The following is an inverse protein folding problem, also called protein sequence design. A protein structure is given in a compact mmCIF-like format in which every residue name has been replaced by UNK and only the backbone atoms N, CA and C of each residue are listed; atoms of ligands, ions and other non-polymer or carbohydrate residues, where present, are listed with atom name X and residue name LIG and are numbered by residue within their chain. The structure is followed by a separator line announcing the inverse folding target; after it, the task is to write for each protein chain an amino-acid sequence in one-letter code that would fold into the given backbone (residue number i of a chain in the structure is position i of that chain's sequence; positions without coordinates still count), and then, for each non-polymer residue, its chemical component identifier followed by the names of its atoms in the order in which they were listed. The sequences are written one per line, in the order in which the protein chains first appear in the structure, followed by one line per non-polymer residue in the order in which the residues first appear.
data_IF_628102470691
#
_entry.id   IF_628102470691
#
_cell.length_a   1.000
_cell.length_b   1.000
_cell.length_c   1.000
_cell.angle_alpha   90.00
_cell.angle_beta   90.00
_cell.angle_gamma   90.00
#
_symmetry.space_group_name_H-M   'P 1'
#
loop_
_entity.id
_entity.type
_entity.pdbx_description
1 polymer ?
#
# COMPACT_ATOMS: atom_id res chain seq x y z
N UNK A 1 -22.68 -13.28 -5.47
CA UNK A 1 -21.59 -13.83 -5.99
C UNK A 1 -21.44 -14.45 -7.65
N UNK A 2 -21.30 -13.47 -8.31
CA UNK A 2 -21.22 -14.05 -10.15
C UNK A 2 -19.90 -14.93 -9.88
N UNK A 3 -19.53 -16.59 -10.55
CA UNK A 3 -18.26 -16.91 -10.58
C UNK A 3 -18.54 -17.01 -11.89
N UNK A 4 -17.70 -16.03 -12.38
CA UNK A 4 -17.46 -16.52 -14.18
C UNK A 4 -16.34 -17.35 -14.11
N UNK A 5 -16.48 -18.01 -15.44
CA UNK A 5 -15.38 -18.94 -16.16
C UNK A 5 -14.65 -18.23 -16.95
N UNK A 6 -13.52 -18.47 -17.16
CA UNK A 6 -12.80 -17.83 -18.58
C UNK A 6 -13.05 -18.56 -19.62
N UNK A 7 -13.82 -19.60 -19.91
CA UNK A 7 -14.68 -20.02 -21.12
C UNK A 7 -15.60 -19.22 -21.69
N UNK A 8 -16.69 -17.76 -20.72
CA UNK A 8 -17.47 -16.67 -20.90
C UNK A 8 -16.83 -15.67 -21.37
N UNK A 9 -15.08 -15.32 -21.85
CA UNK A 9 -14.79 -14.53 -21.96
C UNK A 9 -14.67 -14.84 -23.78
N UNK A 10 -14.52 -13.83 -24.72
CA UNK A 10 -14.20 -13.78 -26.14
C UNK A 10 -12.92 -14.34 -26.49
N UNK A 11 -12.61 -15.16 -27.16
CA UNK A 11 -11.10 -15.87 -27.55
C UNK A 11 -10.14 -14.73 -27.55
N UNK A 12 -9.00 -15.14 -27.63
CA UNK A 12 -8.26 -13.87 -27.27
C UNK A 12 -7.85 -13.49 -29.33
N UNK A 13 -7.49 -12.09 -29.57
CA UNK A 13 -7.12 -11.86 -31.00
C UNK A 13 -5.80 -12.71 -31.26
N UNK A 14 -6.18 -12.81 -32.83
CA UNK A 14 -4.88 -13.29 -33.32
C UNK A 14 -3.61 -13.30 -33.25
N UNK A 15 -2.24 -13.59 -33.46
CA UNK A 15 -1.19 -13.28 -33.59
C UNK A 15 -0.89 -11.91 -34.62
N UNK A 16 -0.59 -10.51 -34.02
CA UNK A 16 -0.96 -9.94 -35.12
C UNK A 16 -1.40 -9.07 -35.43
N UNK A 17 -2.46 -9.02 -34.38
CA UNK A 17 -3.64 -8.11 -34.89
C UNK A 17 -4.31 -7.65 -33.38
N UNK A 18 -4.67 -6.54 -33.34
CA UNK A 18 -4.96 -5.36 -32.06
C UNK A 18 -6.25 -5.26 -31.80
N UNK A 19 -6.28 -5.69 -30.69
CA UNK A 19 -7.94 -5.21 -30.27
C UNK A 19 -7.88 -3.68 -30.32
N UNK A 20 -9.10 -3.35 -30.96
CA UNK A 20 -9.72 -2.12 -30.54
C UNK A 20 -10.72 -1.08 -29.85
N UNK A 21 -11.56 -2.38 -29.92
CA UNK A 21 -12.88 -2.19 -29.16
C UNK A 21 -13.62 -3.25 -28.46
N UNK A 22 -13.85 -3.22 -27.22
CA UNK A 22 -15.04 -4.50 -26.96
C UNK A 22 -16.52 -3.72 -26.69
N UNK A 23 -17.19 -4.59 -27.48
CA UNK A 23 -18.69 -4.02 -27.50
C UNK A 23 -19.24 -5.44 -27.49
N UNK A 24 -20.11 -5.24 -26.67
CA UNK A 24 -21.18 -6.42 -26.35
C UNK A 24 -20.69 -8.05 -26.07
N UNK A 25 -19.38 -7.44 -25.65
CA UNK A 25 -19.01 -8.89 -25.32
C UNK A 25 -17.83 -9.57 -26.13
N UNK A 26 -18.04 -9.01 -27.50
CA UNK A 26 -17.19 -9.33 -28.13
C UNK A 26 -15.96 -8.12 -28.77
N UNK A 27 -14.48 -9.07 -29.37
CA UNK A 27 -13.46 -8.21 -29.67
C UNK A 27 -13.02 -8.42 -31.12
N UNK A 28 -13.35 -6.64 -30.91
CA UNK A 28 -13.37 -6.50 -32.67
C UNK A 28 -11.72 -5.66 -32.78
N UNK A 29 -10.99 -6.63 -33.85
CA UNK A 29 -9.18 -6.35 -34.40
C UNK A 29 -9.36 -6.63 -35.69
N UNK A 30 -8.25 -5.57 -35.65
CA UNK A 30 -7.88 -5.14 -36.76
C UNK A 30 -6.31 -5.38 -36.86
N UNK A 31 -6.14 -6.16 -38.21
CA UNK A 31 -3.86 -6.00 -38.46
C UNK A 31 -3.37 -4.97 -37.71
N UNK A 32 -2.37 -5.21 -37.30
CA UNK A 32 -0.84 -4.44 -36.80
C UNK A 32 -0.34 -4.08 -37.85
N UNK A 33 -1.39 -2.61 -38.45
CA UNK A 33 -0.40 -1.79 -39.41
C UNK A 33 0.17 -0.63 -38.71
N UNK A 34 0.46 0.29 -39.59
CA UNK A 34 1.50 1.75 -38.88
C UNK A 34 0.49 2.76 -39.20
N UNK A 35 -0.86 2.34 -39.74
CA UNK A 35 -1.16 3.61 -39.92
C UNK A 35 -2.39 2.89 -39.33
N UNK A 36 -3.00 2.39 -38.53
CA UNK A 36 -3.80 2.19 -37.86
C UNK A 36 -3.52 2.82 -36.69
N UNK A 37 -2.12 2.70 -35.91
CA UNK A 37 -1.61 2.78 -35.18
C UNK A 37 -0.98 4.39 -34.96
N UNK A 38 -0.78 5.44 -35.86
CA UNK A 38 -0.93 6.15 -36.44
C UNK A 38 -2.61 7.26 -36.37
N UNK A 39 -3.25 6.69 -36.95
CA UNK A 39 -4.90 7.20 -36.46
C UNK A 39 -4.80 6.86 -34.95
N UNK A 40 -5.20 6.33 -34.28
CA UNK A 40 -5.18 6.60 -32.90
C UNK A 40 -3.98 7.16 -32.16
N UNK A 41 -3.04 7.35 -32.56
CA UNK A 41 -1.80 8.27 -32.20
C UNK A 41 -2.67 9.54 -32.29
N UNK A 42 -3.01 10.07 -33.58
CA UNK A 42 -3.83 11.73 -33.64
C UNK A 42 -4.36 11.93 -32.59
N UNK A 43 -5.45 11.33 -32.05
CA UNK A 43 -5.99 11.49 -31.27
C UNK A 43 -5.91 11.47 -29.77
N UNK A 44 -4.42 10.15 -29.63
CA UNK A 44 -4.02 9.71 -28.31
C UNK A 44 -2.78 10.32 -28.23
N UNK A 45 -2.70 10.97 -27.48
CA UNK A 45 -1.50 12.12 -26.98
C UNK A 45 -0.98 12.72 -28.17
N UNK A 46 -0.74 14.16 -28.13
CA UNK A 46 0.47 15.24 -28.53
C UNK A 46 1.53 14.41 -27.94
N UNK A 47 2.93 13.89 -28.99
CA UNK A 47 4.28 13.67 -28.71
C UNK A 47 3.77 13.17 -27.42
N UNK A 48 4.37 11.95 -27.22
CA UNK A 48 4.68 11.48 -25.64
C UNK A 48 5.77 12.29 -24.98
N UNK A 49 5.76 13.12 -24.30
CA UNK A 49 6.53 13.51 -23.59
C UNK A 49 7.31 12.63 -23.02
N UNK A 50 8.99 12.04 -23.53
CA UNK A 50 9.42 10.57 -23.41
C UNK A 50 9.66 10.63 -21.72
N UNK A 51 9.30 9.63 -21.07
CA UNK A 51 9.18 10.09 -19.63
C UNK A 51 10.28 9.17 -19.53
N UNK A 52 11.70 9.78 -18.88
CA UNK A 52 12.61 8.85 -18.80
C UNK A 52 12.62 8.62 -17.04
N UNK A 53 11.77 7.78 -16.61
CA UNK A 53 12.29 6.93 -15.40
C UNK A 53 13.38 7.48 -14.89
N UNK A 54 14.49 6.93 -15.54
CA UNK A 54 15.51 7.20 -14.71
C UNK A 54 16.17 8.66 -14.29
N UNK A 55 15.65 9.61 -14.87
CA UNK A 55 15.91 11.10 -14.11
C UNK A 55 14.90 11.44 -13.13
N UNK A 56 14.09 10.30 -13.02
CA UNK A 56 12.68 10.77 -11.50
C UNK A 56 13.23 9.76 -10.90
N UNK A 57 14.70 8.52 -10.67
CA UNK A 57 14.94 7.58 -9.88
C UNK A 57 16.31 9.01 -9.01
N UNK A 58 16.78 9.25 -9.94
CA UNK A 58 17.61 10.60 -9.15
C UNK A 58 17.55 11.32 -8.14
N UNK A 59 16.31 12.00 -7.88
CA UNK A 59 15.76 13.04 -6.85
C UNK A 59 16.12 12.67 -5.94
N UNK A 60 16.80 13.72 -4.65
CA UNK A 60 17.22 13.60 -3.63
C UNK A 60 16.07 12.93 -2.92
N UNK A 61 16.53 12.15 -2.09
CA UNK A 61 15.52 11.59 -0.52
C UNK A 61 15.55 12.49 0.30
N UNK A 62 15.04 14.03 0.91
CA UNK A 62 14.45 13.89 2.21
C UNK A 62 13.36 13.21 2.73
N UNK A 63 14.92 12.01 3.53
CA UNK A 63 13.86 11.10 4.44
C UNK A 63 14.84 10.84 5.79
N UNK A 64 14.27 12.16 6.72
CA UNK A 64 14.32 12.14 8.16
C UNK A 64 13.03 11.50 8.89
N UNK A 65 12.87 10.69 9.52
CA UNK A 65 11.50 10.07 10.08
C UNK A 65 11.89 10.49 11.39
N UNK A 66 12.28 11.13 11.90
CA UNK A 66 12.38 11.40 13.44
C UNK A 66 10.53 10.87 13.93
N UNK A 67 10.92 10.41 14.57
CA UNK A 67 9.93 10.07 15.44
C UNK A 67 9.57 10.75 16.91
N UNK A 68 8.16 11.46 16.93
CA UNK A 68 8.55 12.59 17.85
C UNK A 68 8.81 12.51 19.38
N UNK A 69 8.31 10.73 19.31
CA UNK A 69 8.94 10.39 20.97
C UNK A 69 10.33 10.36 21.21
N UNK A 70 11.10 10.09 20.32
CA UNK A 70 12.50 10.53 20.40
C UNK A 70 13.32 11.94 20.43
N UNK A 71 12.32 13.19 20.41
CA UNK A 71 12.30 14.18 20.27
C UNK A 71 12.05 15.15 21.73
N UNK A 72 11.35 13.91 22.28
CA UNK A 72 10.96 14.36 24.04
C UNK A 72 12.23 14.09 24.92
N UNK A 73 13.00 14.37 25.34
CA UNK A 73 13.95 13.99 26.25
C UNK A 73 12.49 13.82 28.02
N UNK A 74 11.91 13.49 28.58
CA UNK A 74 11.76 12.88 29.56
C UNK A 74 12.96 12.97 30.50
N UNK A 75 12.88 13.96 31.48
CA UNK A 75 13.55 13.38 32.36
C UNK A 75 12.99 12.43 33.34
N UNK A 76 14.32 11.47 33.39
CA UNK A 76 14.18 10.13 34.36
C UNK A 76 13.94 10.34 35.44
N UNK A 77 12.48 9.79 36.19
CA UNK A 77 12.69 10.26 37.47
C UNK A 77 14.04 9.24 38.18
N UNK A 78 14.54 9.42 39.60
CA UNK A 78 15.76 9.30 40.03
C UNK A 78 15.34 7.67 40.86
N UNK A 79 13.90 7.85 40.94
CA UNK A 79 12.65 6.74 41.91
C UNK A 79 12.79 5.28 40.90
N UNK A 80 12.92 4.19 41.65
CA UNK A 80 13.35 3.00 40.64
C UNK A 80 11.32 2.53 40.81
N UNK A 81 10.84 3.01 41.50
CA UNK A 81 9.17 2.75 41.62
C UNK A 81 8.33 3.54 40.59
N UNK A 82 8.58 4.81 40.43
CA UNK A 82 8.49 5.88 39.63
C UNK A 82 8.57 5.30 38.03
N UNK A 83 9.82 4.92 37.41
CA UNK A 83 10.14 4.41 36.38
C UNK A 83 9.51 2.89 36.68
N UNK A 84 9.36 1.90 37.23
CA UNK A 84 8.84 0.70 37.35
C UNK A 84 6.80 0.56 36.82
N UNK A 85 6.25 1.75 37.52
CA UNK A 85 4.73 2.48 36.96
C UNK A 85 4.91 3.36 35.88
N UNK A 86 6.00 3.82 35.33
CA UNK A 86 5.93 4.45 33.91
C UNK A 86 6.18 3.26 32.88
N UNK A 87 7.07 2.69 33.01
CA UNK A 87 7.11 1.17 32.44
C UNK A 87 5.61 0.53 32.14
N UNK A 88 4.86 0.29 33.32
CA UNK A 88 3.90 -0.47 33.18
C UNK A 88 2.90 0.60 32.50
N UNK A 89 2.88 1.54 32.52
CA UNK A 89 1.67 2.44 32.26
C UNK A 89 1.96 3.02 30.68
N UNK A 90 3.17 2.50 29.77
CA UNK A 90 3.45 2.87 28.10
C UNK A 90 3.72 1.61 27.94
N UNK A 91 3.89 0.03 28.56
CA UNK A 91 3.84 -1.03 27.65
C UNK A 91 3.53 -2.34 28.82
N UNK A 92 2.31 -1.87 29.19
CA UNK A 92 1.45 -2.58 30.73
C UNK A 92 2.70 -3.58 31.41
N UNK A 93 2.62 -4.75 31.26
CA UNK A 93 2.84 -5.89 32.11
C UNK A 93 4.31 -6.29 31.43
N UNK A 94 4.47 -6.37 30.51
CA UNK A 94 5.76 -6.39 29.98
C UNK A 94 6.53 -5.66 30.08
N UNK A 95 6.36 -4.33 29.69
CA UNK A 95 6.92 -3.03 29.90
C UNK A 95 8.11 -2.99 31.85
N UNK A 96 7.31 -3.61 32.45
CA UNK A 96 6.84 -3.36 33.87
C UNK A 96 8.45 -5.10 33.72
N UNK A 97 8.16 -5.82 33.20
CA UNK A 97 8.81 -6.94 33.20
C UNK A 97 10.20 -6.82 32.27
N UNK A 98 10.10 -6.33 31.74
CA UNK A 98 11.29 -6.00 30.58
C UNK A 98 12.15 -5.21 31.70
N UNK A 99 11.45 -3.84 32.40
CA UNK A 99 12.67 -3.05 33.12
C UNK A 99 13.19 -3.93 34.53
N UNK A 100 12.23 -4.42 34.92
CA UNK A 100 12.76 -5.83 35.89
C UNK A 100 13.62 -6.45 35.33
N UNK A 101 13.92 -7.09 34.90
CA UNK A 101 14.64 -7.90 33.89
C UNK A 101 16.10 -6.68 34.00
N UNK A 102 16.47 -6.30 33.07
CA UNK A 102 17.54 -5.18 32.63
C UNK A 102 18.24 -4.12 33.27
N UNK A 103 17.46 -3.41 33.90
CA UNK A 103 17.84 -2.64 35.64
C UNK A 103 18.52 -3.28 36.45
N UNK A 104 19.73 -2.75 36.90
CA UNK A 104 20.71 -2.82 37.96
C UNK A 104 19.66 -2.36 39.13
N UNK A 105 18.84 -3.10 39.55
CA UNK A 105 18.16 -2.60 40.74
C UNK A 105 18.52 -3.35 41.89
N UNK A 106 18.69 -2.27 43.19
CA UNK A 106 19.19 -2.59 44.78
C UNK A 106 18.19 -3.22 45.56
N UNK A 107 18.53 -3.79 46.44
CA UNK A 107 17.57 -4.89 47.32
C UNK A 107 16.39 -4.14 47.66
N UNK A 108 15.23 -4.47 47.69
CA UNK A 108 14.77 -5.59 47.84
C UNK A 108 13.98 -6.25 46.37
N UNK A 109 14.34 -5.44 45.00
CA UNK A 109 13.68 -5.88 43.64
C UNK A 109 14.61 -6.70 43.08
N UNK A 110 16.02 -6.79 43.73
CA UNK A 110 16.94 -8.36 43.40
C UNK A 110 16.37 -9.44 43.16
N UNK A 111 15.33 -9.59 44.06
CA UNK A 111 14.70 -10.92 44.09
C UNK A 111 13.75 -11.30 43.13
N UNK A 112 12.73 -10.43 42.37
CA UNK A 112 12.11 -10.17 41.45
C UNK A 112 12.90 -10.08 40.13
N UNK A 113 14.00 -9.98 39.74
CA UNK A 113 14.72 -9.81 38.69
C UNK A 113 14.89 -11.50 37.89
N UNK A 114 14.98 -12.08 38.56
CA UNK A 114 15.23 -13.81 38.32
C UNK A 114 13.80 -14.32 37.64
N UNK A 115 12.45 -14.49 38.67
CA UNK A 115 11.01 -14.86 37.99
C UNK A 115 10.73 -13.99 36.83
N UNK A 116 11.25 -12.63 36.91
CA UNK A 116 10.89 -11.61 35.74
C UNK A 116 11.49 -12.35 34.61
N UNK A 117 12.71 -12.36 34.80
CA UNK A 117 13.58 -13.27 33.17
C UNK A 117 12.56 -14.70 32.66
N UNK A 118 12.56 -15.07 34.27
CA UNK A 118 12.02 -16.54 33.59
C UNK A 118 10.85 -16.22 33.02
N UNK A 119 9.83 -15.47 33.63
CA UNK A 119 8.42 -15.10 32.76
C UNK A 119 8.91 -14.79 31.55
N UNK A 120 9.82 -13.44 31.09
CA UNK A 120 10.28 -13.28 29.81
C UNK A 120 10.66 -14.51 28.83
N UNK A 121 11.17 -15.25 29.08
CA UNK A 121 11.81 -16.39 28.49
C UNK A 121 11.24 -16.89 28.25
N UNK A 122 9.79 -17.50 28.77
CA UNK A 122 8.53 -18.51 29.02
C UNK A 122 7.69 -17.32 27.84
N UNK A 123 7.53 -16.01 27.81
CA UNK A 123 6.62 -15.08 26.77
C UNK A 123 7.14 -15.20 25.65
N UNK A 124 8.57 -14.94 25.71
CA UNK A 124 9.13 -15.17 24.37
C UNK A 124 9.03 -16.74 23.60
N UNK A 125 9.32 -17.67 24.24
CA UNK A 125 9.31 -19.18 23.85
C UNK A 125 7.77 -19.30 23.29
N UNK A 126 6.29 -19.05 24.19
CA UNK A 126 5.14 -19.10 23.69
C UNK A 126 4.89 -18.53 22.64
N UNK A 127 5.53 -16.85 22.36
CA UNK A 127 5.48 -16.20 21.33
C UNK A 127 6.31 -16.86 20.00
N UNK A 128 7.19 -17.40 20.29
CA UNK A 128 7.69 -18.06 19.15
C UNK A 128 7.03 -19.26 18.75
N UNK A 129 6.36 -20.26 19.52
CA UNK A 129 5.84 -21.57 19.22
C UNK A 129 4.46 -21.16 18.95
N UNK A 130 3.71 -19.73 19.13
CA UNK A 130 2.51 -19.29 18.56
C UNK A 130 2.95 -18.87 17.23
N UNK A 131 4.31 -17.71 17.18
CA UNK A 131 4.57 -18.00 15.53
C UNK A 131 4.89 -18.94 14.51
N UNK A 132 5.65 -19.68 15.26
CA UNK A 132 5.60 -21.02 14.20
C UNK A 132 4.49 -21.91 13.86
N UNK A 133 3.66 -22.21 14.76
CA UNK A 133 2.59 -22.78 14.67
C UNK A 133 1.50 -22.24 13.29
N UNK A 134 1.61 -21.03 13.55
CA UNK A 134 0.77 -20.37 13.07
C UNK A 134 1.25 -20.07 11.37
N UNK A 135 2.89 -20.04 11.44
CA UNK A 135 3.11 -20.07 10.29
C UNK A 135 3.16 -20.96 9.21
N UNK A 136 3.07 -22.25 10.16
CA UNK A 136 2.84 -23.31 10.02
C UNK A 136 1.47 -23.24 8.79
N UNK A 137 0.56 -22.81 9.79
CA UNK A 137 -0.75 -23.02 9.01
C UNK A 137 -0.70 -21.81 7.93
N UNK A 138 -0.29 -20.89 7.87
CA UNK A 138 -0.31 -19.73 6.89
C UNK A 138 1.15 -19.10 6.43
N UNK A 139 2.31 -19.88 5.71
CA UNK A 139 3.49 -19.62 5.17
C UNK A 139 3.58 -18.43 4.51
N UNK A 140 2.87 -17.45 4.45
CA UNK A 140 3.00 -16.11 3.72
C UNK A 140 3.10 -15.18 4.79
N UNK A 141 2.77 -15.50 5.83
CA UNK A 141 2.91 -14.73 7.39
C UNK A 141 4.74 -15.06 7.56
N UNK A 142 5.05 -15.91 7.17
CA UNK A 142 7.28 -15.85 7.37
C UNK A 142 7.73 -15.17 5.85
N UNK A 143 6.86 -14.65 5.28
CA UNK A 143 7.94 -13.97 4.06
C UNK A 143 7.81 -13.08 4.55
N UNK A 144 8.76 -12.26 3.40
CA UNK A 144 9.12 -10.56 3.67
C UNK A 144 7.88 -9.80 2.65
N UNK A 145 7.89 -8.33 3.43
CA UNK A 145 7.00 -7.96 2.53
C UNK A 145 6.88 -7.75 0.78
N UNK A 146 8.65 -7.79 0.84
CA UNK A 146 9.01 -7.79 -0.47
C UNK A 146 8.73 -9.09 -1.53
N UNK A 147 9.18 -9.85 -0.62
CA UNK A 147 8.30 -11.44 -1.33
C UNK A 147 7.02 -11.97 -1.27
N UNK A 148 6.32 -11.01 -0.52
CA UNK A 148 4.70 -10.96 -0.94
C UNK A 148 4.61 -10.15 -1.54
N UNK A 149 4.96 -9.28 -1.45
CA UNK A 149 4.76 -8.56 -3.28
C UNK A 149 5.52 -8.93 -4.57
N UNK A 150 6.72 -9.45 -4.48
CA UNK A 150 6.96 -10.22 -5.45
C UNK A 150 6.09 -11.60 -6.20
N UNK A 151 5.52 -12.23 -5.39
CA UNK A 151 4.89 -13.24 -5.60
C UNK A 151 3.65 -12.89 -6.21
N UNK A 152 3.31 -11.59 -5.57
CA UNK A 152 1.44 -11.38 -5.87
C UNK A 152 1.34 -10.14 -6.82
N UNK A 153 2.08 -9.17 -7.33
CA UNK A 153 1.92 -8.15 -7.78
C UNK A 153 1.61 -8.99 -9.17
N UNK A 154 0.53 -7.65 -10.19
CA UNK A 154 0.38 -7.81 -11.56
C UNK A 154 1.21 -7.12 -11.99
N UNK A 155 2.80 -6.85 -11.77
CA UNK A 155 3.79 -6.25 -12.40
C UNK A 155 5.26 -7.29 -12.55
N UNK A 156 5.23 -7.95 -13.86
CA UNK A 156 6.83 -8.76 -14.37
C UNK A 156 8.01 -8.42 -13.88
N UNK A 157 8.64 -8.86 -12.86
CA UNK A 157 9.97 -8.88 -12.66
C UNK A 157 10.27 -7.66 -11.59
N UNK A 158 8.79 -7.49 -10.21
CA UNK A 158 8.78 -7.16 -9.45
C UNK A 158 10.28 -6.63 -8.74
N UNK A 159 11.46 -7.40 -8.51
CA UNK A 159 12.58 -7.21 -7.79
C UNK A 159 13.23 -6.30 -8.69
N UNK A 160 13.60 -6.31 -10.12
CA UNK A 160 14.68 -5.43 -10.42
C UNK A 160 13.38 -4.09 -11.60
N UNK A 161 12.18 -4.07 -11.27
CA UNK A 161 11.39 -3.10 -11.94
C UNK A 161 11.59 -1.94 -11.31
N UNK A 162 11.57 -0.58 -12.33
CA UNK A 162 11.57 0.77 -11.64
C UNK A 162 10.17 1.21 -11.53
N UNK A 163 8.91 0.65 -11.74
CA UNK A 163 7.93 0.83 -11.98
C UNK A 163 6.84 -0.17 -11.11
N UNK A 164 6.37 -0.15 -10.16
CA UNK A 164 5.39 -0.85 -9.52
C UNK A 164 3.89 -0.76 -9.62
N UNK A 165 3.55 0.20 -9.84
CA UNK A 165 1.61 0.27 -10.85
C UNK A 165 1.73 1.81 -11.48
N UNK A 166 0.68 1.80 -12.22
CA UNK A 166 0.33 2.36 -13.10
C UNK A 166 -1.27 2.68 -13.45
N UNK A 167 -1.71 3.96 -12.96
CA UNK A 167 -2.99 4.35 -13.09
C UNK A 167 -3.72 5.41 -14.02
N UNK A 168 -4.45 5.31 -14.82
CA UNK A 168 -5.04 5.85 -15.48
C UNK A 168 -6.57 6.59 -14.75
N UNK A 169 -6.34 8.21 -15.26
CA UNK A 169 -7.76 8.93 -14.35
C UNK A 169 -8.51 8.22 -15.12
N UNK A 170 -9.93 8.20 -14.52
CA UNK A 170 -11.57 7.13 -15.44
C UNK A 170 -12.04 8.44 -16.20
N UNK A 171 -11.98 9.64 -16.26
CA UNK A 171 -12.58 10.75 -17.05
C UNK A 171 -11.47 11.67 -17.31
N UNK A 172 -9.97 11.69 -16.83
CA UNK A 172 -9.25 12.82 -17.27
C UNK A 172 -7.98 12.50 -17.82
N UNK A 173 -7.23 12.96 -18.59
CA UNK A 173 -5.90 12.84 -19.49
C UNK A 173 -5.13 12.90 -17.76
N UNK A 174 -4.97 12.32 -16.99
CA UNK A 174 -4.09 12.31 -15.87
C UNK A 174 -3.82 10.96 -15.62
N UNK A 175 -2.19 10.20 -15.69
CA UNK A 175 -1.49 8.99 -15.29
C UNK A 175 -0.90 9.42 -14.25
N UNK A 176 -0.59 7.99 -13.47
CA UNK A 176 0.05 8.31 -12.24
C UNK A 176 0.77 6.96 -12.18
N UNK A 177 2.38 7.14 -12.00
CA UNK A 177 3.57 6.01 -11.89
C UNK A 177 3.58 6.29 -10.89
N UNK A 178 3.41 4.88 -9.81
CA UNK A 178 4.16 4.61 -9.02
C UNK A 178 5.69 4.09 -8.89
N UNK A 179 6.76 4.45 -8.64
CA UNK A 179 7.88 3.83 -8.67
C UNK A 179 8.98 3.33 -7.34
N UNK A 180 9.66 2.65 -8.09
CA UNK A 180 10.34 2.12 -6.90
C UNK A 180 11.11 2.35 -5.62
N UNK A 181 11.13 4.19 -5.66
CA UNK A 181 11.58 4.57 -4.71
C UNK A 181 10.15 5.26 -4.10
N UNK A 182 9.42 4.79 -4.04
CA UNK A 182 8.01 4.88 -3.35
C UNK A 182 8.01 6.31 -4.05
N UNK A 183 7.96 7.16 -4.56
CA UNK A 183 7.28 8.15 -5.30
C UNK A 183 6.25 7.87 -5.85
N UNK A 184 5.40 8.70 -6.06
CA UNK A 184 3.91 8.34 -6.82
C UNK A 184 4.12 9.82 -8.19
N UNK A 185 4.38 9.25 -9.04
CA UNK A 185 4.54 10.88 -10.76
C UNK A 185 2.75 10.99 -11.31
N UNK A 186 2.85 12.24 -10.96
CA UNK A 186 1.48 12.42 -11.47
C UNK A 186 2.29 13.17 -13.12
N UNK A 187 1.01 12.81 -14.18
CA UNK A 187 1.28 13.48 -15.20
C UNK A 187 -0.28 13.99 -15.54
N UNK A 188 -0.42 15.01 -16.45
CA UNK A 188 -1.38 15.90 -16.48
C UNK A 188 -0.95 15.71 -18.18
N UNK A 189 -1.92 16.00 -19.28
CA UNK A 189 -1.76 16.57 -21.09
C UNK A 189 -1.92 17.84 -20.50
N UNK A 190 -0.94 18.26 -21.20
CA UNK A 190 -1.09 20.17 -21.65
C UNK A 190 -0.53 20.45 -20.39
N UNK A 191 0.32 19.90 -19.20
CA UNK A 191 1.37 20.17 -18.46
C UNK A 191 2.66 19.96 -18.80
N UNK A 192 3.47 21.22 -18.73
CA UNK A 192 5.07 20.54 -18.28
C UNK A 192 5.54 20.27 -17.36
N UNK A 193 4.45 20.57 -16.64
CA UNK A 193 4.97 20.13 -15.28
C UNK A 193 4.10 18.72 -14.41
N UNK A 194 5.27 17.85 -13.83
CA UNK A 194 4.95 16.73 -13.23
C UNK A 194 4.52 17.00 -11.68
N UNK A 195 3.92 16.03 -11.14
CA UNK A 195 3.92 16.43 -9.31
C UNK A 195 4.47 15.05 -8.87
N UNK A 196 5.17 15.42 -7.79
CA UNK A 196 5.46 13.87 -7.40
C UNK A 196 4.99 13.91 -5.62
N UNK A 197 4.42 12.94 -5.78
CA UNK A 197 3.51 12.31 -4.35
C UNK A 197 4.52 11.56 -3.44
N UNK A 198 5.29 12.05 -1.98
CA UNK A 198 5.50 11.59 -1.42
C UNK A 198 5.50 11.82 0.17
N UNK A 199 5.23 10.95 0.99
CA UNK A 199 5.00 10.70 1.96
C UNK A 199 5.55 10.11 2.90
N UNK A 200 6.22 9.93 4.28
CA UNK A 200 7.06 9.45 4.84
C UNK A 200 6.65 8.55 5.28
N UNK A 201 4.96 8.25 5.46
CA UNK A 201 5.03 6.84 5.91
C UNK A 201 4.76 5.99 4.24
N UNK A 202 4.60 6.72 3.02
CA UNK A 202 4.55 5.86 1.94
C UNK A 202 5.71 4.99 2.02
N UNK A 203 5.46 3.73 1.88
CA UNK A 203 6.69 2.80 1.69
C UNK A 203 6.44 1.62 0.92
N UNK A 204 7.24 1.09 0.11
CA UNK A 204 6.99 0.14 -1.03
C UNK A 204 5.91 -0.05 -1.11
N UNK A 205 5.55 0.92 -2.37
CA UNK A 205 4.15 1.36 -2.61
C UNK A 205 3.97 0.25 -3.79
N UNK A 206 2.44 -0.25 -3.64
CA UNK A 206 1.83 -1.17 -4.08
C UNK A 206 0.98 -1.48 -5.52
N UNK A 207 0.24 -0.56 -4.89
CA UNK A 207 -0.64 -0.03 -6.27
C UNK A 207 -1.46 1.67 -5.98
N UNK A 208 -1.95 2.21 -6.96
CA UNK A 208 -2.20 3.04 -7.05
C UNK A 208 -3.45 3.36 -8.22
N UNK A 209 -4.63 4.07 -7.65
CA UNK A 209 -5.97 4.22 -8.05
C UNK A 209 -6.60 5.53 -7.58
N UNK A 210 -7.22 5.99 -8.64
CA UNK A 210 -7.48 7.14 -9.21
C UNK A 210 -9.21 7.28 -8.77
N UNK A 211 -10.01 7.92 -7.64
CA UNK A 211 -11.24 7.86 -7.43
C UNK A 211 -12.03 8.50 -8.76
N UNK A 212 -13.25 7.57 -8.78
CA UNK A 212 -14.06 7.84 -10.23
C UNK A 212 -14.61 9.33 -10.21
N UNK A 213 -15.07 9.89 -10.83
CA UNK A 213 -15.39 11.20 -10.72
C UNK A 213 -15.17 12.45 -10.14
N UNK A 214 -13.63 12.50 -9.44
CA UNK A 214 -12.99 13.10 -9.24
C UNK A 214 -11.43 13.42 -9.08
N UNK A 215 -11.70 14.26 -9.74
CA UNK A 215 -9.77 14.81 -10.79
C UNK A 215 -9.08 14.54 -9.81
N UNK A 216 -9.12 14.93 -7.86
CA UNK A 216 -8.50 15.39 -7.08
C UNK A 216 -7.73 14.25 -6.09
N UNK A 217 -8.77 13.23 -5.81
CA UNK A 217 -8.40 12.33 -5.28
C UNK A 217 -7.96 10.72 -5.87
N UNK A 218 -6.66 10.54 -4.86
CA UNK A 218 -5.92 9.38 -5.78
C UNK A 218 -5.36 8.26 -4.30
N UNK A 219 -5.99 7.24 -3.97
CA UNK A 219 -5.71 6.30 -3.32
C UNK A 219 -3.96 5.41 -3.78
N UNK A 220 -3.43 5.73 -2.71
CA UNK A 220 -1.65 4.61 -2.77
C UNK A 220 -1.54 3.71 -1.70
N UNK A 221 -1.48 2.67 -1.73
CA UNK A 221 -1.63 1.39 -1.39
C UNK A 221 -0.10 0.93 -1.36
N UNK A 222 0.48 0.92 0.03
CA UNK A 222 1.86 0.77 0.62
C UNK A 222 1.77 -0.25 1.93
N UNK A 223 2.93 -0.76 2.27
CA UNK A 223 3.51 -1.13 2.93
C UNK A 223 2.75 -0.90 4.36
N UNK A 224 2.66 -0.25 4.84
CA UNK A 224 2.66 0.89 6.23
C UNK A 224 0.80 1.09 6.29
N UNK A 225 0.55 0.73 5.18
CA UNK A 225 -1.34 1.08 4.90
C UNK A 225 -1.44 1.93 3.59
N UNK A 226 -2.88 2.71 3.78
CA UNK A 226 -3.40 3.06 2.56
C UNK A 226 -3.19 4.82 2.72
N UNK A 227 -2.97 5.23 1.84
CA UNK A 227 -2.51 7.03 1.69
C UNK A 227 -3.65 7.27 0.50
N UNK A 228 -4.82 8.42 1.03
CA UNK A 228 -5.62 8.85 -0.05
C UNK A 228 -5.00 10.09 0.28
N UNK A 229 -4.09 10.80 -0.98
CA UNK A 229 -3.88 12.20 -1.23
C UNK A 229 -5.15 12.85 -1.89
N UNK A 230 -5.33 14.59 -1.89
CA UNK A 230 -5.87 15.23 -2.13
C UNK A 230 -5.21 16.50 -2.70
N UNK A 231 -5.31 16.09 -4.09
CA UNK A 231 -4.68 17.07 -5.07
C UNK A 231 -5.06 17.83 -5.64
N UNK A 232 -4.67 19.18 -6.19
CA UNK A 232 -5.73 19.84 -6.59
C UNK A 232 -5.85 19.66 -8.35
N UNK A 233 -7.06 20.17 -8.78
CA UNK A 233 -7.57 19.58 -10.03
C UNK A 233 -5.93 19.92 -11.33
N UNK A 234 -5.84 20.76 -11.21
CA UNK A 234 -4.76 21.43 -11.92
C UNK A 234 -3.69 21.38 -11.24
N UNK A 235 -2.39 20.62 -11.65
CA UNK A 235 -0.97 20.68 -11.21
C UNK A 235 -0.06 21.84 -11.19
N UNK A 236 -0.17 22.50 -10.20
CA UNK A 236 0.41 23.76 -10.67
C UNK A 236 1.80 23.65 -9.42
N UNK A 237 2.01 22.22 -8.83
CA UNK A 237 2.65 22.47 -7.66
C UNK A 237 3.62 21.28 -8.02
N UNK A 238 5.05 21.18 -8.20
CA UNK A 238 5.56 20.08 -8.03
C UNK A 238 5.59 19.20 -7.32
N UNK A 239 5.35 19.36 -5.95
CA UNK A 239 5.30 18.65 -4.55
C UNK A 239 4.18 18.60 -3.43
N UNK A 240 3.36 18.22 -3.63
CA UNK A 240 2.02 18.15 -2.95
C UNK A 240 2.02 18.00 -1.38
N UNK A 241 2.32 19.14 -0.60
CA UNK A 241 2.36 18.97 1.49
C UNK A 241 2.28 17.84 1.46
N UNK A 242 2.77 17.06 2.65
CA UNK A 242 2.69 16.28 3.00
C UNK A 242 0.73 15.99 4.13
N UNK A 243 0.50 16.99 3.99
CA UNK A 243 -0.62 17.50 4.85
C UNK A 243 -2.19 17.28 4.00
N UNK A 244 -1.88 17.16 2.43
CA UNK A 244 -2.64 16.90 1.56
C UNK A 244 -2.68 15.32 1.68
N UNK A 245 -2.10 14.46 2.26
CA UNK A 245 -2.35 12.94 2.18
C UNK A 245 -2.54 12.49 3.74
N UNK A 246 -3.98 11.30 3.49
CA UNK A 246 -4.36 11.13 4.91
C UNK A 246 -3.77 9.72 4.92
N UNK A 247 -3.99 9.27 6.02
CA UNK A 247 -3.84 8.06 6.37
C UNK A 247 -4.59 6.89 6.73
N UNK A 248 -5.24 6.12 6.16
CA UNK A 248 -5.89 5.10 6.68
C UNK A 248 -5.36 3.46 6.79
N UNK A 249 -6.05 2.61 7.86
CA UNK A 249 -5.32 1.22 7.83
C UNK A 249 -3.81 1.27 8.26
N UNK A 250 -3.45 1.84 9.44
CA UNK A 250 -2.08 1.70 9.54
C UNK A 250 -1.53 0.08 9.95
N UNK A 251 -0.12 0.25 9.19
CA UNK A 251 0.71 -1.02 9.58
C UNK A 251 -0.47 -2.29 9.02
N UNK A 252 -1.02 -2.63 7.75
CA UNK A 252 -1.37 -3.54 7.05
C UNK A 252 -0.77 -3.27 5.34
N UNK A 253 0.30 -4.51 5.11
CA UNK A 253 0.44 -4.01 4.20
C UNK A 253 -0.58 -3.97 2.81
N UNK A 254 -0.62 -3.42 1.88
CA UNK A 254 -1.93 -3.50 0.99
C UNK A 254 -1.34 -4.47 -0.54
N UNK A 255 -2.46 -5.16 -0.70
CA UNK A 255 -2.09 -5.53 -1.93
C UNK A 255 -2.66 -5.02 -3.05
N UNK A 256 -3.70 -4.93 -3.06
CA UNK A 256 -4.67 -4.23 -4.19
C UNK A 256 -5.55 -3.00 -3.78
N UNK A 257 -5.80 -2.19 -4.60
CA UNK A 257 -7.19 -1.02 -4.14
C UNK A 257 -7.68 -1.10 -5.49
N UNK A 258 -9.28 -1.02 -5.28
CA UNK A 258 -10.23 -0.46 -6.32
C UNK A 258 -10.78 0.21 -5.81
N UNK A 259 -11.37 0.89 -6.53
CA UNK A 259 -12.47 2.42 -6.24
C UNK A 259 -13.46 1.74 -6.85
N UNK A 260 -15.03 1.58 -5.89
CA UNK A 260 -16.23 1.55 -6.63
C UNK A 260 -16.62 2.71 -7.91
N UNK A 261 -17.35 1.92 -8.76
CA UNK A 261 -17.49 2.92 -9.91
C UNK A 261 -18.27 4.46 -9.78
N UNK A 262 -19.33 4.60 -8.82
CA UNK A 262 -19.56 5.69 -8.28
C UNK A 262 -18.56 6.48 -7.54
N UNK A 263 -17.82 5.74 -7.16
CA UNK A 263 -16.40 6.87 -6.09
C UNK A 263 -17.15 6.88 -4.20
N UNK A 264 -17.78 6.82 -4.36
CA UNK A 264 -18.24 6.59 -2.68
C UNK A 264 -16.98 5.67 -1.94
N UNK A 265 -16.99 4.37 -2.66
CA UNK A 265 -16.08 3.31 -1.83
C UNK A 265 -15.27 3.06 -2.29
N UNK A 266 -14.19 2.96 -1.62
CA UNK A 266 -12.97 2.21 -1.96
C UNK A 266 -12.84 0.74 -0.92
N UNK A 267 -12.37 -0.57 -1.84
CA UNK A 267 -12.00 -1.45 -1.97
C UNK A 267 -10.24 -1.80 -1.60
N UNK A 268 -10.31 -2.17 -0.32
CA UNK A 268 -8.83 -2.44 0.20
C UNK A 268 -8.53 -3.82 0.53
N UNK A 269 -7.52 -4.64 0.06
CA UNK A 269 -6.88 -6.10 0.00
C UNK A 269 -5.62 -5.87 1.19
N UNK A 270 -5.62 -6.54 2.12
CA UNK A 270 -4.59 -6.77 3.00
C UNK A 270 -3.64 -8.34 2.27
N UNK A 271 -2.39 -8.17 1.84
CA UNK A 271 -1.53 -9.12 0.93
C UNK A 271 -1.02 -9.90 2.31
N UNK A 272 -0.82 -9.86 3.77
CA UNK A 272 -0.62 -10.67 4.85
C UNK A 272 -1.89 -11.42 5.25
N UNK A 273 -2.67 -10.67 5.16
CA UNK A 273 -4.08 -11.20 6.13
C UNK A 273 -5.14 -11.63 5.18
N UNK A 274 -4.86 -11.43 3.84
CA UNK A 274 -6.16 -11.75 3.02
C UNK A 274 -7.43 -11.10 3.62
N UNK A 275 -7.31 -9.75 4.98
CA UNK A 275 -8.29 -9.27 4.66
C UNK A 275 -8.97 -8.38 3.78
N UNK A 276 -10.44 -8.20 3.70
CA UNK A 276 -10.85 -7.01 2.73
C UNK A 276 -10.96 -6.17 3.83
N UNK A 277 -11.18 -5.16 3.44
CA UNK A 277 -11.53 -3.49 3.76
C UNK A 277 -12.49 -2.87 2.65
N UNK A 278 -13.50 -2.29 3.10
CA UNK A 278 -14.19 -1.32 2.06
C UNK A 278 -14.43 -0.39 3.22
N UNK A 279 -13.65 1.34 2.55
CA UNK A 279 -13.42 2.10 3.26
C UNK A 279 -14.66 3.62 2.82
N UNK A 280 -15.36 4.22 3.52
CA UNK A 280 -16.19 4.59 2.88
C UNK A 280 -15.32 6.57 2.73
N UNK A 281 -15.06 7.00 1.65
CA UNK A 281 -14.41 8.12 1.02
C UNK A 281 -14.29 9.10 1.66
N UNK A 282 -15.98 9.38 1.86
CA UNK A 282 -16.20 10.38 2.51
C UNK A 282 -16.18 10.73 3.97
N UNK A 283 -16.73 9.73 4.60
CA UNK A 283 -16.64 9.55 6.09
C UNK A 283 -14.87 8.94 6.62
N UNK A 284 -14.60 8.19 5.86
CA UNK A 284 -13.34 7.54 6.65
C UNK A 284 -13.83 6.55 7.49
N UNK A 285 -15.33 6.03 7.46
CA UNK A 285 -15.33 4.82 7.42
C UNK A 285 -15.02 3.62 7.15
N UNK A 286 -14.45 2.37 7.64
CA UNK A 286 -13.94 1.16 7.45
C UNK A 286 -14.68 -0.18 7.68
N UNK A 287 -15.57 -1.18 6.92
CA UNK A 287 -16.06 -1.79 7.12
C UNK A 287 -15.25 -3.02 6.56
N UNK A 288 -14.73 -4.01 7.37
CA UNK A 288 -14.06 -5.51 7.37
C UNK A 288 -15.12 -6.31 6.43
N UNK A 289 -14.75 -6.83 5.17
CA UNK A 289 -15.89 -7.98 4.67
C UNK A 289 -14.51 -9.30 5.25
N UNK A 290 -15.61 -9.82 6.04
CA UNK A 290 -15.20 -11.12 6.09
C UNK A 290 -14.86 -12.06 5.42
N UNK A 291 -14.08 -12.77 4.61
CA UNK A 291 -13.84 -13.63 3.54
C UNK A 291 -13.91 -15.20 4.45
N UNK A 292 -15.03 -16.04 3.48
CA UNK A 292 -15.29 -17.28 4.08
C UNK A 292 -13.98 -18.10 3.95
N UNK A 293 -13.14 -18.13 3.47
CA UNK A 293 -11.93 -18.51 3.42
C UNK A 293 -10.63 -18.74 4.46
N UNK A 294 -10.38 -20.01 4.77
CA UNK A 294 -9.96 -20.31 5.73
C UNK A 294 -8.27 -19.92 5.43
N UNK A 295 -7.82 -19.73 4.16
CA UNK A 295 -6.44 -19.19 4.08
C UNK A 295 -6.58 -18.00 3.65
N UNK A 296 -5.67 -16.85 3.66
CA UNK A 296 -5.30 -15.76 2.94
C UNK A 296 -4.82 -15.64 1.67
N UNK A 297 -6.03 -15.71 0.51
CA UNK A 297 -5.76 -15.59 -0.74
C UNK A 297 -6.03 -14.56 -1.55
N UNK A 298 -6.80 -13.25 -0.90
CA UNK A 298 -7.32 -12.15 -1.44
C UNK A 298 -5.82 -10.98 -2.35
N UNK A 299 -5.41 -11.35 -2.93
CA UNK A 299 -4.60 -9.92 -3.67
C UNK A 299 -4.67 -9.20 -4.60
N UNK A 300 -5.78 -9.79 -5.56
CA UNK A 300 -6.32 -8.90 -6.40
C UNK A 300 -7.69 -8.39 -6.09
N UNK A 301 -8.19 -7.32 -6.11
CA UNK A 301 -9.68 -6.65 -6.10
C UNK A 301 -9.49 -5.59 -7.73
N UNK A 302 -11.04 -6.06 -7.79
CA UNK A 302 -12.05 -5.45 -8.87
C UNK A 302 -12.97 -5.31 -8.42
N UNK A 303 -14.22 -3.79 -8.19
CA UNK A 303 -15.36 -4.04 -8.42
C UNK A 303 -15.98 -4.37 -9.57
N UNK A 304 -17.39 -4.78 -10.13
CA UNK A 304 -17.97 -4.90 -10.87
C UNK A 304 -18.56 -3.44 -11.29
N UNK A 305 -18.68 -3.86 -12.90
CA UNK A 305 -19.05 -2.11 -13.35
C UNK A 305 -20.49 -1.80 -12.82
N UNK A 306 -21.24 -2.67 -12.82
CA UNK A 306 -22.66 -2.58 -12.17
C UNK A 306 -22.78 -1.53 -10.49
N UNK A 307 -21.59 -1.91 -9.81
CA UNK A 307 -21.16 -2.01 -8.36
C UNK A 307 -20.81 -3.00 -7.59
#
# INVERSE_FOLDING_TARGET
MRLYSLAEFPTAPALGSVTLEETEGMLYNEPETPDVMRRFHKDAFPELAFIRVQDELARPSSTISMSAKSCILRQVPNDQWAQLYEAYVDHGLYGLLDHLSTAEMTAPFRVLSTPARVTLKWYHWAGRVYTFLRGLVFPQLQLSPEEICSKYSEVANWPSGNVRSLAWHPGTKKLAIALRNDSVILYTKNSEISSELKHPKQKNVTCVAFRPFSGSHIAVGCEKGLLLWNIPASIIVKTPTMHSASQFLPGTLISSIAWHPGGNLLAVCSARFGDIVVLNAATGETVPLTTFSLLPSAHLLRWSRDG
#
